data_IF_471402264753
#
_entry.id   IF_471402264753
#
_cell.length_a   1.000
_cell.length_b   1.000
_cell.length_c   1.000
_cell.angle_alpha   90.00
_cell.angle_beta   90.00
_cell.angle_gamma   90.00
#
_symmetry.space_group_name_H-M   'P 1'
#
loop_
_entity.id
_entity.type
_entity.pdbx_description
1 polymer ?
#
# COMPACT_ATOMS: atom_id res chain seq x y z
N UNK A 1 14.57 -19.56 11.92
CA UNK A 1 15.09 -18.50 10.71
C UNK A 1 14.73 -17.00 10.69
N UNK A 2 15.22 -15.82 9.77
CA UNK A 2 15.32 -14.57 9.97
C UNK A 2 14.09 -14.38 9.07
N UNK A 3 12.60 -13.45 9.87
CA UNK A 3 11.70 -12.94 9.70
C UNK A 3 10.96 -12.54 8.59
N UNK A 4 11.74 -11.26 8.60
CA UNK A 4 11.79 -9.72 7.73
C UNK A 4 13.33 -9.21 7.17
N UNK A 5 13.11 -8.86 5.78
CA UNK A 5 13.89 -8.13 5.28
C UNK A 5 13.74 -6.81 5.19
N UNK A 6 13.74 -5.67 5.69
CA UNK A 6 13.47 -3.84 5.73
C UNK A 6 14.59 -3.58 4.70
N UNK A 7 13.70 -3.60 3.48
CA UNK A 7 14.75 -2.73 2.31
C UNK A 7 14.55 -1.19 2.23
N UNK A 8 15.14 -0.75 2.60
CA UNK A 8 14.98 1.18 2.65
C UNK A 8 16.39 1.06 0.52
N UNK A 9 15.98 1.98 0.54
CA UNK A 9 16.55 2.88 -0.92
C UNK A 9 16.57 4.45 -0.42
N UNK A 10 17.70 4.88 -1.47
CA UNK A 10 18.16 6.42 -1.17
C UNK A 10 18.43 7.35 -2.31
N UNK A 11 18.03 7.81 -2.42
CA UNK A 11 18.77 8.90 -3.42
C UNK A 11 18.87 10.34 -2.76
N UNK A 12 19.77 10.87 -2.54
CA UNK A 12 20.06 12.66 -2.39
C UNK A 12 18.92 12.87 -1.26
N UNK A 13 18.68 12.26 -0.03
CA UNK A 13 17.59 12.05 0.86
C UNK A 13 17.83 11.70 2.21
N UNK A 14 19.64 12.32 2.72
CA UNK A 14 20.50 12.31 4.13
C UNK A 14 19.09 12.81 5.12
N UNK A 15 18.68 13.87 5.80
CA UNK A 15 17.44 13.58 6.25
C UNK A 15 16.69 12.77 6.72
N UNK A 16 15.56 12.11 5.50
CA UNK A 16 15.07 11.23 5.59
C UNK A 16 15.61 10.34 5.38
N UNK A 17 16.58 9.30 5.53
CA UNK A 17 17.36 8.56 5.40
C UNK A 17 17.63 8.26 6.89
N UNK A 18 18.27 9.00 7.55
CA UNK A 18 18.65 8.89 9.23
C UNK A 18 17.10 8.89 10.07
N UNK A 19 15.85 9.40 9.46
CA UNK A 19 15.11 9.13 9.81
C UNK A 19 14.29 7.86 9.87
N UNK A 20 14.42 7.46 9.00
CA UNK A 20 14.18 5.86 8.25
C UNK A 20 15.44 4.79 9.30
N UNK A 21 16.55 5.25 9.26
CA UNK A 21 17.03 4.38 10.20
C UNK A 21 17.00 4.37 11.75
N UNK A 22 16.85 5.55 12.25
CA UNK A 22 16.28 5.62 13.81
C UNK A 22 15.09 4.72 13.78
N UNK A 23 14.05 4.72 13.07
CA UNK A 23 12.68 4.30 13.35
C UNK A 23 12.83 2.96 13.27
N UNK A 24 13.61 2.22 12.35
CA UNK A 24 13.83 1.07 12.35
C UNK A 24 15.14 0.33 13.18
N UNK A 25 16.26 0.96 13.83
CA UNK A 25 16.90 0.39 14.78
C UNK A 25 16.13 0.58 16.56
N UNK A 26 15.33 1.58 16.57
CA UNK A 26 14.51 2.03 17.47
C UNK A 26 13.30 0.61 17.91
N UNK A 27 12.97 -0.23 16.63
CA UNK A 27 12.09 -1.57 16.27
C UNK A 27 12.06 -2.54 17.89
N UNK A 28 11.34 -2.72 18.84
CA UNK A 28 11.77 -3.50 19.90
C UNK A 28 11.87 -5.25 19.72
N UNK A 29 10.85 -5.24 18.24
CA UNK A 29 11.15 -6.51 17.61
C UNK A 29 12.60 -6.76 16.96
N UNK A 30 13.39 -7.63 17.13
CA UNK A 30 14.84 -8.10 16.37
C UNK A 30 14.79 -8.81 15.26
N UNK A 31 13.85 -9.75 14.88
CA UNK A 31 14.13 -10.76 14.36
C UNK A 31 14.22 -10.62 12.94
N UNK A 32 14.96 -9.20 12.27
CA UNK A 32 15.03 -9.12 11.18
C UNK A 32 16.36 -7.97 10.69
N UNK A 33 16.46 -8.27 9.69
CA UNK A 33 17.82 -7.53 8.80
C UNK A 33 17.29 -6.51 7.93
N UNK A 34 18.08 -5.44 8.42
CA UNK A 34 18.03 -4.13 7.51
C UNK A 34 19.26 -4.16 6.49
N UNK A 35 18.27 -3.39 5.64
CA UNK A 35 19.34 -2.94 3.83
C UNK A 35 19.23 -2.29 3.38
N UNK A 36 20.25 -1.24 3.05
CA UNK A 36 19.97 -0.05 2.69
C UNK A 36 20.79 -0.10 1.48
N UNK A 37 20.06 0.41 0.32
CA UNK A 37 20.50 0.64 -1.24
C UNK A 37 20.37 1.99 -1.37
N UNK A 38 21.44 2.86 -1.45
CA UNK A 38 21.52 3.98 -1.47
C UNK A 38 22.20 4.31 -3.14
N UNK A 39 21.65 5.09 -4.27
CA UNK A 39 21.51 5.53 -5.55
C UNK A 39 23.23 5.87 -5.85
N UNK A 40 23.94 5.89 -4.95
CA UNK A 40 25.34 6.87 -5.12
C UNK A 40 24.93 8.71 -4.74
N UNK A 41 24.26 8.73 -3.79
CA UNK A 41 23.87 10.30 -3.63
C UNK A 41 25.10 11.08 -3.31
N UNK A 42 24.99 12.02 -3.40
CA UNK A 42 26.06 13.07 -3.81
C UNK A 42 26.02 14.21 -2.13
N UNK A 43 24.64 14.30 -1.55
CA UNK A 43 24.49 14.90 -0.46
C UNK A 43 25.15 14.03 1.22
N UNK A 44 24.53 14.44 2.46
CA UNK A 44 25.33 13.75 3.79
C UNK A 44 24.65 12.35 3.37
N UNK A 45 24.01 12.01 2.87
CA UNK A 45 23.47 10.06 3.17
C UNK A 45 24.87 9.32 3.35
N UNK A 46 25.82 9.64 2.48
CA UNK A 46 27.37 8.27 2.83
C UNK A 46 27.57 8.52 4.21
N UNK A 47 27.75 10.01 4.77
CA UNK A 47 28.13 9.52 6.37
C UNK A 47 26.72 9.51 7.27
N UNK A 48 25.82 9.57 6.79
CA UNK A 48 24.95 9.37 7.55
C UNK A 48 25.08 7.52 7.92
N UNK A 49 25.26 6.85 6.54
CA UNK A 49 25.05 5.39 6.15
C UNK A 49 26.37 4.93 7.09
N UNK A 50 27.32 5.47 7.03
CA UNK A 50 28.98 5.14 7.33
C UNK A 50 28.64 5.07 9.35
N UNK A 51 27.80 6.34 10.01
CA UNK A 51 27.49 6.27 11.38
C UNK A 51 26.51 5.05 11.61
N UNK A 52 25.58 4.68 11.34
CA UNK A 52 24.86 3.81 11.61
C UNK A 52 25.24 2.44 10.99
N UNK A 53 26.66 2.30 10.56
CA UNK A 53 26.72 1.14 9.65
C UNK A 53 26.56 -0.32 10.60
N UNK A 54 27.17 -0.41 11.63
CA UNK A 54 27.00 -0.89 13.24
C UNK A 54 25.45 -1.63 13.05
N UNK A 55 24.22 -0.92 13.05
CA UNK A 55 23.07 -1.40 12.96
C UNK A 55 22.52 -1.55 11.32
N UNK A 56 22.85 -1.70 10.53
CA UNK A 56 22.50 -1.77 9.10
C UNK A 56 23.64 -2.96 8.56
N UNK A 57 22.55 -4.01 8.26
CA UNK A 57 23.02 -5.24 8.30
C UNK A 57 23.55 -5.40 6.79
N UNK A 58 23.35 -4.89 6.17
CA UNK A 58 23.98 -4.61 4.57
C UNK A 58 23.62 -2.90 4.41
N UNK A 59 24.90 -2.46 3.79
CA UNK A 59 24.20 -1.15 2.57
C UNK A 59 25.44 -1.31 1.77
N UNK A 60 24.96 -0.13 0.95
CA UNK A 60 26.18 -0.02 -0.52
C UNK A 60 25.68 1.09 -1.34
N UNK A 61 26.43 1.91 -1.49
CA UNK A 61 26.50 3.21 -2.32
C UNK A 61 26.42 2.86 -3.75
N UNK A 62 25.92 3.03 -4.42
CA UNK A 62 26.22 2.45 -5.99
C UNK A 62 25.31 3.30 -7.09
N UNK A 63 25.62 3.83 -8.54
CA UNK A 63 24.55 4.03 -9.20
C UNK A 63 23.59 2.37 -9.11
N UNK A 64 22.32 3.26 -9.54
CA UNK A 64 21.47 2.48 -9.95
C UNK A 64 20.63 3.20 -11.38
N UNK A 65 19.56 2.67 -11.88
CA UNK A 65 18.86 2.99 -12.96
C UNK A 65 17.51 3.15 -12.73
N UNK A 66 17.30 3.30 -11.20
CA UNK A 66 15.55 3.92 -10.82
C UNK A 66 15.67 3.10 -9.58
N UNK A 67 14.46 3.59 -9.26
CA UNK A 67 13.76 3.07 -8.11
C UNK A 67 14.01 1.85 -8.10
N UNK A 68 13.22 1.05 -8.49
CA UNK A 68 12.76 -0.16 -8.74
C UNK A 68 14.03 -1.55 -9.19
N UNK A 69 14.89 -0.76 -10.06
CA UNK A 69 16.50 -1.29 -9.58
C UNK A 69 17.44 -1.06 -8.55
N UNK A 70 17.09 -0.35 -7.60
CA UNK A 70 17.19 -0.22 -6.24
C UNK A 70 16.59 -1.81 -5.23
N UNK A 71 15.79 -1.23 -5.69
CA UNK A 71 14.52 -2.56 -4.84
C UNK A 71 14.68 -3.56 -5.11
N UNK A 72 15.19 -3.98 -6.27
CA UNK A 72 15.51 -5.44 -6.91
C UNK A 72 16.77 -5.67 -6.76
N UNK A 73 17.90 -4.42 -6.35
CA UNK A 73 19.38 -5.31 -5.45
C UNK A 73 19.00 -5.71 -4.28
N UNK A 74 18.21 -5.22 -3.28
CA UNK A 74 17.77 -4.96 -2.46
C UNK A 74 16.89 -6.34 -1.84
N UNK A 75 16.31 -6.92 -2.72
CA UNK A 75 15.13 -8.15 -2.25
C UNK A 75 16.58 -9.10 -3.20
N UNK A 76 17.43 -9.30 -4.07
CA UNK A 76 18.33 -10.21 -4.30
C UNK A 76 19.18 -10.27 -3.48
N UNK A 77 19.63 -9.76 -2.37
CA UNK A 77 20.46 -9.33 -0.96
C UNK A 77 19.77 -10.19 0.17
N UNK A 78 18.29 -9.87 -0.05
CA UNK A 78 17.38 -10.29 1.41
C UNK A 78 17.29 -11.90 1.64
N UNK A 79 17.51 -12.30 2.93
CA UNK A 79 17.36 -13.27 3.26
C UNK A 79 15.85 -13.81 4.45
N UNK A 80 15.24 -12.83 4.89
CA UNK A 80 14.03 -12.69 5.48
C UNK A 80 12.55 -13.55 4.67
N UNK A 81 12.10 -14.09 5.34
CA UNK A 81 10.59 -14.85 4.88
C UNK A 81 10.51 -13.89 3.93
N UNK A 82 10.00 -12.52 4.39
CA UNK A 82 9.21 -11.14 4.01
C UNK A 82 10.37 -10.44 3.56
N UNK A 83 9.63 -9.41 2.82
CA UNK A 83 10.32 -8.08 2.45
C UNK A 83 9.02 -7.29 2.83
N UNK A 84 9.46 -5.82 3.17
CA UNK A 84 9.03 -4.80 3.57
C UNK A 84 9.59 -3.49 2.98
N UNK A 85 9.30 -3.12 2.31
CA UNK A 85 10.17 -1.62 1.66
C UNK A 85 9.60 -0.16 2.17
N UNK A 86 10.50 -0.20 2.96
CA UNK A 86 10.62 1.45 3.70
C UNK A 86 11.58 2.53 3.46
N UNK A 87 11.27 3.25 2.71
CA UNK A 87 12.03 4.29 1.58
C UNK A 87 12.23 5.27 2.44
N UNK A 88 13.64 6.13 2.19
CA UNK A 88 14.05 7.06 3.09
C UNK A 88 13.40 8.09 2.99
N UNK A 89 12.59 8.46 4.11
CA UNK A 89 12.11 9.73 4.88
C UNK A 89 10.49 8.56 5.18
N UNK A 90 9.99 7.36 4.81
CA UNK A 90 9.29 6.60 5.38
C UNK A 90 9.90 6.07 6.96
N UNK A 91 8.92 5.91 7.70
CA UNK A 91 9.13 5.49 9.56
C UNK A 91 8.15 4.72 9.51
N UNK A 92 8.54 4.00 10.61
CA UNK A 92 7.73 3.00 11.39
C UNK A 92 6.57 3.87 12.41
N UNK A 93 5.07 3.46 12.50
CA UNK A 93 4.68 4.40 13.23
C UNK A 93 4.45 4.17 14.64
N UNK A 94 5.12 3.34 15.44
CA UNK A 94 5.82 3.25 16.84
C UNK A 94 6.80 2.44 16.53
N UNK A 95 7.50 2.33 18.03
CA UNK A 95 8.67 1.35 17.91
C UNK A 95 8.47 -0.04 18.26
N UNK A 96 7.17 -0.65 18.36
CA UNK A 96 6.72 -1.85 18.72
C UNK A 96 6.07 -2.15 17.48
N UNK A 97 5.93 -1.73 16.42
CA UNK A 97 5.11 -1.73 15.70
C UNK A 97 5.16 -3.15 14.90
N UNK A 98 6.58 -3.29 14.85
CA UNK A 98 7.00 -5.07 14.12
C UNK A 98 6.51 -6.17 15.48
N UNK A 99 6.67 -6.00 16.52
CA UNK A 99 6.47 -6.76 17.74
C UNK A 99 5.03 -7.09 17.43
N UNK A 100 4.42 -6.13 17.79
CA UNK A 100 2.42 -6.28 17.30
C UNK A 100 1.92 -7.37 15.98
N UNK A 101 2.41 -6.82 14.39
CA UNK A 101 2.60 -7.61 13.89
C UNK A 101 3.05 -8.92 13.93
N UNK A 102 4.24 -9.38 13.90
CA UNK A 102 4.57 -10.35 14.18
C UNK A 102 3.96 -11.50 15.51
N UNK A 103 3.72 -10.59 16.36
CA UNK A 103 2.68 -11.72 17.28
C UNK A 103 1.65 -12.02 17.00
N UNK A 104 0.98 -12.06 15.70
CA UNK A 104 -0.28 -12.24 14.91
C UNK A 104 -0.20 -13.91 14.45
N UNK A 105 0.91 -14.19 14.04
CA UNK A 105 1.72 -15.46 13.70
C UNK A 105 0.67 -15.65 12.46
N UNK A 106 1.37 -14.37 11.20
CA UNK A 106 0.73 -14.59 10.03
C UNK A 106 1.97 -15.59 9.58
N UNK A 107 0.88 -16.20 8.31
CA UNK A 107 1.92 -16.90 7.24
C UNK A 107 1.42 -16.84 5.63
N UNK A 108 0.22 -15.52 5.74
CA UNK A 108 -0.20 -15.16 4.40
C UNK A 108 0.81 -15.04 3.30
N UNK A 109 0.84 -14.89 1.76
CA UNK A 109 1.49 -14.63 0.81
C UNK A 109 2.77 -13.27 1.46
N UNK A 110 1.00 -12.26 1.22
CA UNK A 110 1.08 -10.45 1.13
C UNK A 110 -0.05 -10.43 2.73
N UNK A 111 0.74 -9.94 3.41
CA UNK A 111 0.06 -9.29 4.16
C UNK A 111 -0.13 -7.57 4.60
N UNK A 112 -0.72 -6.79 4.51
CA UNK A 112 -1.00 -5.57 4.63
C UNK A 112 -1.53 -4.77 5.70
N UNK A 113 -1.10 -3.62 6.56
CA UNK A 113 -1.64 -2.86 7.14
C UNK A 113 -1.64 -1.67 6.88
N UNK A 114 -2.45 -0.28 7.73
CA UNK A 114 -2.64 0.76 7.40
C UNK A 114 -1.44 1.66 7.74
N UNK A 115 -1.83 2.89 6.98
CA UNK A 115 -0.66 3.46 7.23
C UNK A 115 -1.10 5.13 7.41
N UNK A 116 -0.41 6.00 7.73
CA UNK A 116 -0.62 7.28 8.05
C UNK A 116 0.15 8.60 7.27
N UNK A 117 -0.78 9.13 6.10
CA UNK A 117 -0.51 9.94 5.58
C UNK A 117 -0.01 11.12 5.71
N UNK A 118 1.15 12.28 5.92
CA UNK A 118 1.37 13.05 6.18
C UNK A 118 2.02 13.87 5.36
N UNK A 119 0.97 14.86 5.38
CA UNK A 119 1.12 16.56 4.30
C UNK A 119 1.96 17.38 5.16
N UNK A 120 3.13 17.62 4.34
CA UNK A 120 4.20 18.54 5.75
C UNK A 120 4.09 20.31 5.56
N UNK A 121 3.73 20.30 4.06
CA UNK A 121 3.36 21.63 3.50
C UNK A 121 1.79 22.07 4.54
N UNK A 122 0.70 21.47 4.52
CA UNK A 122 -0.34 21.41 5.51
C UNK A 122 -0.44 21.36 7.06
N UNK A 123 0.85 20.87 7.49
CA UNK A 123 1.01 20.02 8.94
C UNK A 123 -0.32 19.23 8.93
N UNK A 124 -0.90 18.73 8.44
CA UNK A 124 -1.99 17.47 8.71
C UNK A 124 -1.88 16.48 8.25
N UNK A 125 -2.55 15.54 9.01
CA UNK A 125 -2.35 13.89 8.13
C UNK A 125 -3.62 13.04 8.27
N UNK A 126 -3.75 12.18 7.91
CA UNK A 126 -4.77 11.15 7.92
C UNK A 126 -4.37 9.99 7.97
N UNK A 127 -5.49 8.50 8.35
CA UNK A 127 -5.28 7.40 8.14
C UNK A 127 -5.80 6.79 6.72
N UNK A 128 -4.68 5.99 6.26
CA UNK A 128 -5.48 4.79 5.05
C UNK A 128 -5.35 4.08 5.62
N UNK A 129 -6.54 3.70 5.87
CA UNK A 129 -7.49 2.43 5.89
C UNK A 129 -7.38 1.23 4.49
N UNK A 130 -6.88 0.44 4.57
CA UNK A 130 -7.16 -0.81 3.37
C UNK A 130 -8.44 -1.52 3.53
N UNK A 131 -8.72 -2.06 2.71
CA UNK A 131 -9.32 -3.07 2.82
C UNK A 131 -9.01 -4.50 2.82
N UNK A 132 -10.39 -5.25 3.68
CA UNK A 132 -10.05 -6.66 4.04
C UNK A 132 -9.84 -7.21 3.20
N UNK A 133 -10.67 -7.15 1.74
CA UNK A 133 -10.64 -7.97 0.56
C UNK A 133 -10.25 -6.96 -0.46
N UNK A 134 -8.43 -7.28 -1.07
CA UNK A 134 -7.94 -6.91 -2.34
C UNK A 134 -8.60 -7.79 -3.95
N UNK A 135 -9.11 -6.92 -4.14
CA UNK A 135 -10.23 -7.09 -5.69
C UNK A 135 -9.53 -6.80 -6.81
N UNK A 136 -9.46 -6.86 -8.30
CA UNK A 136 -9.17 -6.36 -9.25
C UNK A 136 -9.49 -4.87 -9.56
N UNK A 137 -11.03 -4.57 -8.59
CA UNK A 137 -11.56 -3.17 -8.95
C UNK A 137 -10.80 -2.62 -8.20
N UNK A 138 -10.32 -3.06 -7.05
CA UNK A 138 -9.39 -1.89 -6.23
C UNK A 138 -8.10 -1.86 -6.59
N UNK A 139 -7.58 -2.58 -7.17
CA UNK A 139 -6.24 -2.20 -7.84
C UNK A 139 -6.37 -1.09 -9.20
N UNK A 140 -7.74 -1.32 -9.99
CA UNK A 140 -7.96 -0.95 -11.04
C UNK A 140 -8.10 0.95 -10.14
N UNK A 141 -8.48 1.04 -9.49
CA UNK A 141 -8.69 2.23 -9.07
C UNK A 141 -8.04 3.36 -7.61
N UNK A 142 -6.78 1.69 -7.31
CA UNK A 142 -5.92 2.24 -6.44
C UNK A 142 -5.58 1.32 -6.12
N UNK A 143 -3.91 1.90 -5.61
CA UNK A 143 -2.84 0.77 -4.85
C UNK A 143 -2.83 0.58 -2.97
N UNK A 144 -2.40 -0.19 -3.04
CA UNK A 144 -2.15 -0.57 -1.47
C UNK A 144 -0.53 0.03 -0.85
N UNK A 145 -0.75 0.60 0.09
CA UNK A 145 0.53 1.08 0.71
C UNK A 145 1.97 0.21 0.70
N UNK A 146 2.77 0.31 -0.09
CA UNK A 146 3.71 -0.37 -0.31
C UNK A 146 4.65 -0.24 0.83
N UNK A 147 4.51 0.65 1.50
CA UNK A 147 5.94 0.66 3.10
C UNK A 147 4.92 0.20 3.86
N UNK A 148 3.82 -0.27 3.94
CA UNK A 148 2.74 -1.75 4.89
C UNK A 148 2.46 -2.83 4.20
N UNK A 149 3.18 -3.57 3.46
CA UNK A 149 3.07 -4.30 2.33
C UNK A 149 4.26 -5.14 2.68
N UNK A 150 4.07 -6.38 3.26
CA UNK A 150 4.94 -7.67 3.57
C UNK A 150 4.71 -8.50 2.37
N UNK A 151 5.69 -8.85 1.88
CA UNK A 151 5.51 -9.50 0.67
C UNK A 151 6.54 -10.46 1.17
N UNK A 152 6.45 -12.24 0.90
CA UNK A 152 7.35 -13.40 0.73
C UNK A 152 8.22 -13.44 -0.46
N UNK A 153 9.66 -13.18 0.65
CA UNK A 153 10.75 -13.25 -0.73
C UNK A 153 10.39 -14.21 -1.59
N UNK A 154 9.93 -15.57 -1.63
CA UNK A 154 9.99 -16.36 -2.69
C UNK A 154 8.96 -16.16 -3.60
N UNK A 155 7.97 -14.52 -3.30
CA UNK A 155 6.81 -14.80 -4.82
C UNK A 155 7.83 -14.16 -5.88
N UNK A 156 8.80 -12.93 -5.40
CA UNK A 156 9.54 -12.14 -6.06
C UNK A 156 11.09 -13.40 -7.22
N UNK A 157 10.55 -14.68 -6.49
CA UNK A 157 11.66 -15.77 -7.56
C UNK A 157 10.63 -16.17 -8.12
N UNK A 158 9.66 -16.59 -7.75
CA UNK A 158 8.31 -16.87 -8.81
C UNK A 158 7.67 -16.61 -9.59
N UNK A 159 7.50 -14.59 -9.44
CA UNK A 159 6.37 -14.18 -9.88
C UNK A 159 7.78 -13.05 -10.80
N UNK A 160 8.53 -13.14 -11.22
CA UNK A 160 9.49 -12.16 -11.43
C UNK A 160 10.06 -11.08 -10.41
N UNK A 161 11.21 -10.33 -10.46
CA UNK A 161 11.29 -8.60 -9.71
C UNK A 161 10.53 -7.38 -10.17
N UNK A 162 10.46 -6.47 -9.42
CA UNK A 162 9.88 -5.15 -10.23
C UNK A 162 10.46 -5.18 -11.61
N UNK A 163 9.73 -4.72 -12.45
CA UNK A 163 10.02 -4.50 -13.13
C UNK A 163 11.10 -2.88 -14.17
N UNK A 164 12.10 -3.17 -14.42
CA UNK A 164 12.76 -1.71 -13.65
C UNK A 164 12.76 -0.99 -14.69
N UNK A 165 12.10 -1.09 -15.93
CA UNK A 165 11.38 -0.16 -17.11
C UNK A 165 10.29 0.91 -16.66
N UNK A 166 9.92 0.65 -15.72
CA UNK A 166 8.28 1.19 -15.17
C UNK A 166 9.78 2.44 -14.02
N UNK A 167 8.42 3.61 -13.73
CA UNK A 167 9.17 4.75 -13.31
C UNK A 167 8.22 4.75 -11.26
N UNK A 168 7.32 4.40 -11.69
CA UNK A 168 5.99 4.33 -10.44
C UNK A 168 5.34 3.56 -10.29
N UNK A 169 5.11 2.39 -11.45
CA UNK A 169 3.84 1.40 -10.63
C UNK A 169 4.35 -0.26 -11.05
N UNK A 170 5.59 -0.55 -10.95
CA UNK A 170 5.74 -1.77 -10.73
C UNK A 170 5.27 -2.27 -9.88
N UNK A 171 5.60 -1.76 -8.11
CA UNK A 171 5.26 -2.53 -7.32
C UNK A 171 3.52 -2.87 -7.34
N UNK A 172 2.56 -1.78 -8.09
CA UNK A 172 1.32 -2.24 -8.40
C UNK A 172 1.21 -2.94 -9.32
N UNK A 173 1.97 -3.07 -10.47
CA UNK A 173 1.86 -4.27 -11.26
C UNK A 173 2.65 -5.57 -10.57
N UNK A 174 2.70 -5.89 -9.87
CA UNK A 174 3.72 -6.81 -9.10
C UNK A 174 2.59 -7.45 -8.14
N UNK A 175 1.88 -6.80 -7.30
CA UNK A 175 0.76 -7.01 -6.18
C UNK A 175 -0.59 -7.47 -7.39
N UNK A 176 -1.07 -6.92 -8.53
CA UNK A 176 -1.75 -7.38 -9.57
C UNK A 176 -0.92 -8.96 -9.89
N UNK A 177 -0.02 -9.27 -10.42
CA UNK A 177 0.07 -10.54 -10.17
C UNK A 177 0.28 -11.77 -9.62
N UNK A 178 0.85 -11.27 -8.63
CA UNK A 178 0.62 -12.42 -7.26
C UNK A 178 -0.28 -12.15 -6.75
N UNK A 179 -1.39 -10.99 -6.15
CA UNK A 179 -2.58 -11.06 -5.53
C UNK A 179 -3.95 -11.62 -6.18
N UNK A 180 -3.93 -10.74 -7.52
CA UNK A 180 -5.16 -11.12 -8.38
C UNK A 180 -4.82 -12.22 -9.72
N UNK A 181 -3.87 -12.23 -10.33
CA UNK A 181 -3.86 -12.95 -11.00
C UNK A 181 -3.18 -14.59 -11.02
N UNK A 182 -2.43 -14.74 -9.37
CA UNK A 182 -1.80 -16.02 -9.29
C UNK A 182 -2.62 -16.19 -7.74
N UNK A 183 -3.74 -15.30 -7.46
CA UNK A 183 -4.50 -15.94 -6.01
C UNK A 183 -3.50 -15.72 -5.00
N UNK A 184 -2.47 -15.10 -4.51
CA UNK A 184 -1.40 -15.08 -3.37
C UNK A 184 -2.77 -14.73 -2.19
N UNK A 185 -2.28 -15.76 -1.35
CA UNK A 185 -2.58 -16.20 -0.22
C UNK A 185 -2.87 -14.23 0.69
N UNK A 186 -4.01 -13.20 1.14
CA UNK A 186 -3.66 -11.94 1.61
C UNK A 186 -4.21 -11.93 2.70
N UNK A 187 -3.89 -11.41 3.53
CA UNK A 187 -4.49 -10.87 5.33
C UNK A 187 -4.32 -9.12 5.46
N UNK A 188 -5.23 -8.49 5.39
CA UNK A 188 -5.31 -7.08 6.35
C UNK A 188 -5.43 -7.21 7.54
N UNK A 189 -4.34 -6.43 8.14
CA UNK A 189 -3.87 -6.34 9.66
C UNK A 189 -4.30 -5.15 9.89
N UNK A 190 -5.73 -5.07 11.22
CA UNK A 190 -6.04 -3.36 11.61
C UNK A 190 -4.48 -2.68 12.28
N UNK A 191 -3.63 -2.71 11.84
CA UNK A 191 -2.66 -1.99 12.81
C UNK A 191 -1.76 -0.76 11.40
N UNK A 192 -1.86 0.22 12.22
CA UNK A 192 -0.86 1.53 11.60
C UNK A 192 0.46 1.00 11.11
N UNK A 193 1.08 0.99 10.21
CA UNK A 193 2.56 0.09 10.06
C UNK A 193 3.29 1.50 9.79
N UNK A 194 3.08 2.74 9.44
CA UNK A 194 4.08 3.65 9.13
C UNK A 194 3.61 4.92 8.66
N UNK A 195 4.32 5.68 9.12
CA UNK A 195 4.35 6.98 8.62
C UNK A 195 4.99 7.62 7.20
N UNK A 196 4.25 8.24 5.81
CA UNK A 196 4.94 8.27 4.91
C UNK A 196 4.32 9.91 4.14
N UNK A 197 5.63 10.53 3.90
CA UNK A 197 4.75 11.41 3.32
C UNK A 197 4.41 11.76 1.71
N UNK A 198 3.10 12.82 2.34
CA UNK A 198 2.25 12.74 0.60
C UNK A 198 3.21 13.38 -0.69
N UNK A 199 4.46 13.76 -0.30
CA UNK A 199 5.02 13.94 -1.63
C UNK A 199 6.36 13.07 -2.42
N UNK A 200 6.01 12.10 -1.95
CA UNK A 200 6.59 10.81 -2.82
C UNK A 200 6.37 10.69 -4.44
N UNK A 201 7.41 9.86 -5.13
CA UNK A 201 7.22 10.61 -6.23
C UNK A 201 5.47 9.88 -7.21
N UNK A 202 5.08 8.95 -6.89
CA UNK A 202 3.91 8.34 -7.45
C UNK A 202 2.98 9.69 -7.23
N UNK A 203 3.27 10.84 -5.94
CA UNK A 203 1.97 11.43 -5.91
C UNK A 203 2.42 13.20 -6.76
N UNK A 204 3.51 13.12 -7.05
CA UNK A 204 4.27 14.34 -7.60
C UNK A 204 4.40 13.66 -9.17
N UNK A 205 4.27 12.56 -9.71
CA UNK A 205 4.12 12.45 -11.35
C UNK A 205 2.37 11.05 -11.71
N UNK A 206 2.09 12.13 -11.34
CA UNK A 206 0.18 11.31 -11.42
C UNK A 206 0.20 10.73 -13.03
N UNK A 207 0.83 11.96 -13.79
CA UNK A 207 0.67 11.54 -15.37
C UNK A 207 1.29 10.18 -15.68
N UNK A 208 2.31 10.02 -15.30
CA UNK A 208 3.25 8.89 -15.44
C UNK A 208 2.70 7.64 -15.02
N UNK A 209 2.41 7.74 -13.57
CA UNK A 209 1.42 6.79 -13.19
C UNK A 209 -0.07 6.42 -13.41
N UNK A 210 -0.76 7.21 -14.13
CA UNK A 210 -1.72 6.73 -14.83
C UNK A 210 -1.24 5.96 -16.28
N UNK A 211 -0.67 6.13 -17.22
CA UNK A 211 -0.43 6.48 -18.24
C UNK A 211 0.41 4.60 -17.86
N UNK A 212 1.47 4.54 -17.29
CA UNK A 212 2.23 3.37 -17.15
C UNK A 212 0.93 2.34 -16.37
N UNK A 213 -0.04 3.05 -15.38
CA UNK A 213 -0.87 1.91 -15.35
C UNK A 213 -1.86 1.26 -16.30
N UNK A 214 -2.20 2.41 -17.02
CA UNK A 214 -3.13 2.36 -18.46
C UNK A 214 -2.20 0.98 -19.33
N UNK A 215 -1.10 1.02 -19.55
CA UNK A 215 -0.10 -0.29 -20.27
C UNK A 215 -0.30 -0.82 -19.57
N UNK A 216 0.21 -1.43 -18.28
CA UNK A 216 -0.08 -2.82 -17.56
C UNK A 216 -1.37 -3.60 -17.47
N UNK A 217 -2.32 -2.39 -17.30
CA UNK A 217 -3.90 -3.12 -17.53
C UNK A 217 -4.08 -3.55 -19.02
N UNK A 218 -3.83 -3.05 -19.77
CA UNK A 218 -3.91 -3.52 -20.83
C UNK A 218 -3.19 -5.02 -21.83
N UNK A 219 -2.10 -4.82 -20.71
CA UNK A 219 -1.18 -5.78 -21.43
C UNK A 219 -1.58 -6.88 -20.09
N UNK A 220 -2.37 -7.08 -19.02
CA UNK A 220 -3.08 -8.42 -18.06
C UNK A 220 -4.08 -8.94 -18.38
N UNK A 221 -4.67 -8.11 -18.73
CA UNK A 221 -5.89 -8.10 -18.83
C UNK A 221 -7.01 -7.92 -20.03
N UNK A 222 -7.61 -8.94 -20.41
CA UNK A 222 -8.62 -8.77 -22.28
C UNK A 222 -9.37 -7.39 -21.90
N UNK A 223 -9.59 -6.54 -22.67
CA UNK A 223 -10.16 -5.43 -23.15
C UNK A 223 -11.76 -5.34 -22.76
N UNK A 224 -12.88 -6.80 -22.42
CA UNK A 224 -13.67 -7.02 -21.95
C UNK A 224 -13.81 -6.73 -20.67
N UNK A 225 -12.49 -7.54 -19.90
CA UNK A 225 -12.37 -6.68 -18.19
C UNK A 225 -12.38 -5.76 -17.76
N UNK A 226 -11.32 -5.09 -18.73
CA UNK A 226 -11.20 -3.61 -18.35
C UNK A 226 -12.84 -2.67 -18.87
N UNK A 227 -13.38 -3.35 -19.82
CA UNK A 227 -14.72 -2.27 -20.29
C UNK A 227 -15.71 -2.49 -19.22
N UNK A 228 -15.98 -3.68 -18.29
CA UNK A 228 -16.67 -4.18 -16.97
C UNK A 228 -16.25 -2.95 -15.58
N UNK A 229 -14.74 -3.26 -15.90
CA UNK A 229 -14.21 -2.45 -14.78
C UNK A 229 -14.20 -0.84 -14.73
N UNK A 230 -14.16 0.08 -16.26
CA UNK A 230 -14.77 1.36 -16.54
C UNK A 230 -16.18 1.50 -16.11
N UNK A 231 -17.15 0.65 -16.22
CA UNK A 231 -18.47 0.16 -16.42
C UNK A 231 -18.80 0.81 -15.02
N UNK A 232 -18.44 -0.58 -14.13
CA UNK A 232 -18.47 -0.45 -12.04
C UNK A 232 -17.94 0.94 -11.66
N UNK A 233 -17.34 1.91 -12.58
CA UNK A 233 -16.60 3.29 -11.68
C UNK A 233 -17.24 3.88 -12.31
N UNK A 234 -17.91 4.17 -13.76
CA UNK A 234 -19.24 5.05 -13.96
C UNK A 234 -20.55 4.73 -13.15
N UNK A 235 -20.90 3.62 -12.56
CA UNK A 235 -21.86 2.83 -11.97
C UNK A 235 -21.74 3.51 -10.47
N UNK A 236 -21.02 3.26 -9.87
CA UNK A 236 -20.44 3.94 -8.42
C UNK A 236 -20.18 5.28 -8.50
N UNK A 237 -19.67 6.31 -9.39
CA UNK A 237 -19.80 7.92 -9.58
C UNK A 237 -21.11 8.27 -9.39
N UNK A 238 -22.28 7.49 -10.21
CA UNK A 238 -23.79 7.76 -10.27
C UNK A 238 -24.29 7.32 -8.96
N UNK A 239 -24.24 6.67 -8.87
CA UNK A 239 -24.77 6.26 -7.26
C UNK A 239 -24.41 7.07 -6.41
N UNK A 240 -23.07 7.90 -6.26
CA UNK A 240 -22.44 8.56 -5.10
C UNK A 240 -23.47 10.04 -5.71
N UNK A 241 -23.74 10.29 -6.86
CA UNK A 241 -24.44 11.49 -7.05
C UNK A 241 -25.66 11.24 -6.98
N UNK A 242 -26.56 10.32 -6.55
CA UNK A 242 -27.59 9.89 -6.47
C UNK A 242 -27.89 10.39 -4.94
N UNK A 243 -26.89 9.49 -4.25
CA UNK A 243 -27.15 9.51 -2.19
C UNK A 243 -26.73 11.15 -2.42
N UNK A 244 -25.59 11.66 -2.82
CA UNK A 244 -25.56 13.19 -2.81
C UNK A 244 -26.91 14.40 -3.05
N UNK A 245 -27.67 13.77 -3.70
CA UNK A 245 -28.68 14.48 -4.32
C UNK A 245 -29.71 14.86 -2.86
N UNK A 246 -30.56 16.32 -2.89
CA UNK A 246 -31.44 16.43 -1.86
C UNK A 246 -32.85 15.64 -1.95
N UNK A 247 -32.94 15.49 -3.29
CA UNK A 247 -34.08 14.53 -3.02
C UNK A 247 -33.73 13.17 -2.49
N UNK A 248 -32.93 12.32 -2.98
CA UNK A 248 -33.06 10.69 -2.49
C UNK A 248 -32.23 11.30 -0.76
N UNK A 249 -32.02 12.40 -0.29
CA UNK A 249 -31.79 12.55 1.50
C UNK A 249 -33.69 12.61 1.75
N UNK A 250 -33.96 13.49 1.00
CA UNK A 250 -35.16 13.61 1.76
C UNK A 250 -35.94 12.10 1.84
N UNK A 251 -36.21 11.44 0.47
CA UNK A 251 -36.75 10.29 0.33
C UNK A 251 -36.74 9.05 1.33
N UNK A 252 -35.09 8.85 1.73
CA UNK A 252 -34.65 8.34 2.58
C UNK A 252 -34.64 8.81 4.06
N UNK A 253 -35.15 9.97 4.27
CA UNK A 253 -35.86 10.54 5.77
C UNK A 253 -36.91 10.09 5.63
N UNK A 254 -37.92 9.92 4.81
CA UNK A 254 -39.50 9.64 4.70
C UNK A 254 -39.61 8.97 5.05
N UNK A 255 -38.58 7.91 4.59
CA UNK A 255 -39.09 5.96 4.77
C UNK A 255 -38.28 5.59 5.97
N UNK A 256 -37.14 6.29 6.35
CA UNK A 256 -36.89 6.27 8.28
C UNK A 256 -38.31 6.65 8.69
N UNK A 257 -39.13 7.72 8.81
CA UNK A 257 -39.93 8.09 9.65
C UNK A 257 -41.58 7.20 9.49
N UNK A 258 -41.29 6.89 8.26
CA UNK A 258 -42.51 6.01 7.68
C UNK A 258 -42.16 4.12 8.65
N UNK A 259 -40.87 4.21 8.20
CA UNK A 259 -40.52 2.69 9.00
C UNK A 259 -41.06 2.87 10.32
N UNK A 260 -40.27 3.54 11.42
CA UNK A 260 -40.57 4.05 12.69
C UNK A 260 -42.13 4.24 13.07
N UNK A 261 -42.42 4.75 12.21
CA UNK A 261 -44.53 4.85 12.59
C UNK A 261 -44.96 3.67 12.36
N UNK A 262 -44.71 2.77 11.45
CA UNK A 262 -45.33 1.70 10.56
C UNK A 262 -44.57 -0.07 11.69
N UNK A 263 -44.42 0.53 12.67
CA UNK A 263 -43.73 -0.42 13.38
C UNK A 263 -45.12 -1.37 15.01
N UNK A 264 -46.54 -0.41 14.50
CA UNK A 264 -47.36 -0.89 15.66
C UNK A 264 -48.99 -1.32 15.01
N UNK A 265 -48.82 -1.53 13.47
CA UNK A 265 -49.91 -1.81 12.88
C UNK A 265 -49.75 -3.44 11.97
N UNK A 266 -50.38 -3.98 12.40
CA UNK A 266 -50.15 -5.22 11.23
C UNK A 266 -50.49 -5.65 9.76
N UNK A 267 -51.26 -4.65 9.53
CA UNK A 267 -51.04 -4.62 8.22
C UNK A 267 -50.14 -4.16 7.51
N UNK A 268 -48.72 -4.00 7.86
CA UNK A 268 -47.39 -3.45 7.20
C UNK A 268 -46.14 -4.00 6.72
N UNK A 269 -46.63 -5.06 6.76
CA UNK A 269 -45.87 -6.49 6.20
C UNK A 269 -46.21 -6.56 4.77
N UNK A 270 -47.36 -6.57 4.44
CA UNK A 270 -47.65 -6.32 3.13
C UNK A 270 -47.11 -5.05 2.37
N UNK A 271 -46.99 -4.36 2.66
CA UNK A 271 -46.09 -3.15 2.50
C UNK A 271 -44.47 -2.54 2.03
N UNK A 272 -43.89 -3.17 3.15
CA UNK A 272 -42.46 -3.47 3.58
C UNK A 272 -41.92 -4.12 1.95
N UNK A 273 -42.59 -5.38 1.10
CA UNK A 273 -42.49 -6.48 0.58
C UNK A 273 -42.56 -5.08 -1.22
N UNK A 274 -43.36 -3.92 -1.11
CA UNK A 274 -43.22 -3.75 -2.65
C UNK A 274 -41.97 -2.80 -2.53
N UNK A 275 -41.38 -2.21 -1.52
CA UNK A 275 -40.23 -1.13 -1.24
C UNK A 275 -39.13 -1.70 -1.05
N UNK A 276 -38.87 -3.13 -1.40
CA UNK A 276 -38.01 -3.80 -0.94
C UNK A 276 -37.31 -4.29 -2.31
N UNK A 277 -38.14 -3.91 -3.65
CA UNK A 277 -37.18 -4.58 -4.55
C UNK A 277 -37.12 -2.97 -5.52
#
# INVERSE_FOLDING_TARGET
>A
MLQLSIITINLNNGNGLRKTIESVVEQTYKNFEFIVIDGSSSDNSLDILKRFSDQISFWVSEKDSGIYNAMNKGIKIARGEYCLFLNSGDFFFSSDTLLKIFSLGLSEDVFYGDSFRFDNDKKKGFFIIEPDNLTLYHFFRKSICHQSTFIKRELFKKFGYYNEQLQIAADWEFNIKAIIINNCLTRHINIPVVYYDARGLSNTNREISLKERGLILNQLFPKRILADLIRLELLEKELLSINKSFIFKAYRKLKKILANNLSETPINVMLLHIFTL
#
